data_IF_185052111215
#
_entry.id   IF_185052111215
#
_cell.length_a   1.000
_cell.length_b   1.000
_cell.length_c   1.000
_cell.angle_alpha   90.00
_cell.angle_beta   90.00
_cell.angle_gamma   90.00
#
_symmetry.space_group_name_H-M   'P 1'
#
loop_
_entity.id
_entity.type
_entity.pdbx_description
1 polymer ?
#
# COMPACT_ATOMS: atom_id res chain seq x y z
N UNK A 1 9.35 -13.78 -10.96
CA UNK A 1 10.03 -12.36 -11.51
C UNK A 1 11.55 -12.16 -11.17
N UNK A 2 12.71 -11.70 -12.01
CA UNK A 2 13.62 -12.15 -11.65
C UNK A 2 13.80 -10.89 -11.06
N UNK A 3 14.15 -10.66 -9.59
CA UNK A 3 15.23 -9.56 -9.07
C UNK A 3 16.42 -9.44 -9.79
N UNK A 4 16.50 -7.91 -10.13
CA UNK A 4 17.72 -7.68 -10.83
C UNK A 4 18.66 -6.95 -9.44
N UNK A 5 19.66 -7.70 -9.50
CA UNK A 5 20.88 -7.31 -8.34
C UNK A 5 21.02 -6.46 -8.83
N UNK A 6 21.85 -5.34 -7.62
CA UNK A 6 23.34 -4.59 -7.59
C UNK A 6 24.21 -4.73 -8.60
N UNK A 7 24.79 -6.04 -7.98
CA UNK A 7 26.10 -6.95 -8.72
C UNK A 7 25.92 -6.85 -10.04
N UNK A 8 24.80 -7.24 -10.52
CA UNK A 8 24.24 -7.50 -12.43
C UNK A 8 24.40 -6.18 -13.18
N UNK A 9 23.61 -5.23 -12.52
CA UNK A 9 23.66 -3.70 -12.95
C UNK A 9 25.41 -3.41 -12.90
N UNK A 10 25.73 -3.29 -12.03
CA UNK A 10 27.27 -2.99 -11.92
C UNK A 10 28.54 -3.75 -13.14
N UNK A 11 28.13 -5.15 -13.17
CA UNK A 11 28.40 -5.98 -13.99
C UNK A 11 28.74 -5.27 -15.57
N UNK A 12 27.19 -5.37 -15.84
CA UNK A 12 26.72 -4.71 -16.89
C UNK A 12 27.06 -3.07 -17.41
N UNK A 13 27.35 -2.10 -16.29
CA UNK A 13 28.03 -0.72 -16.46
C UNK A 13 29.88 -1.18 -16.54
N UNK A 14 30.31 -2.10 -15.56
CA UNK A 14 31.25 -2.42 -16.25
C UNK A 14 32.08 -2.62 -18.00
N UNK A 15 30.85 -3.14 -18.74
CA UNK A 15 31.18 -3.38 -20.09
C UNK A 15 31.16 -1.82 -21.40
N UNK A 16 30.47 -0.62 -20.78
CA UNK A 16 30.00 -0.16 -21.38
C UNK A 16 31.39 0.99 -21.49
N UNK A 17 31.32 1.63 -22.45
CA UNK A 17 32.51 2.47 -22.94
C UNK A 17 32.00 4.17 -21.76
N UNK A 18 33.04 4.60 -21.33
CA UNK A 18 32.90 5.65 -20.64
C UNK A 18 31.85 6.67 -21.02
N UNK A 19 32.35 6.91 -22.18
CA UNK A 19 31.49 7.93 -22.84
C UNK A 19 30.05 7.87 -22.92
N UNK A 20 29.59 6.51 -22.80
CA UNK A 20 28.02 6.28 -22.60
C UNK A 20 27.63 5.92 -21.35
N UNK A 21 28.62 5.86 -20.04
CA UNK A 21 28.21 6.37 -18.88
C UNK A 21 27.18 7.00 -18.80
N UNK A 22 26.96 8.21 -19.02
CA UNK A 22 26.13 9.80 -18.73
C UNK A 22 24.40 9.06 -19.54
N UNK A 23 24.45 7.94 -20.83
CA UNK A 23 23.43 7.65 -21.40
C UNK A 23 22.94 6.59 -20.75
N UNK A 24 23.98 5.43 -20.09
CA UNK A 24 23.70 4.49 -19.22
C UNK A 24 22.75 4.82 -17.94
N UNK A 25 23.15 5.63 -17.12
CA UNK A 25 22.75 6.47 -15.78
C UNK A 25 21.32 7.20 -16.19
N UNK A 26 21.45 7.91 -16.78
CA UNK A 26 19.73 8.36 -17.47
C UNK A 26 18.96 7.63 -17.70
N UNK A 27 18.99 6.06 -18.11
CA UNK A 27 18.35 5.14 -18.25
C UNK A 27 17.78 4.71 -17.55
N UNK A 28 18.75 4.33 -16.46
CA UNK A 28 18.85 3.34 -15.14
C UNK A 28 17.87 4.25 -14.22
N UNK A 29 18.05 5.78 -14.33
CA UNK A 29 17.78 6.59 -13.67
C UNK A 29 15.95 7.07 -13.78
N UNK A 30 15.49 6.59 -15.10
CA UNK A 30 14.24 6.81 -16.04
C UNK A 30 13.66 5.60 -15.27
N UNK A 31 14.36 4.23 -15.49
CA UNK A 31 13.30 3.01 -14.70
C UNK A 31 13.68 3.26 -13.66
N UNK A 32 14.20 3.85 -12.27
CA UNK A 32 14.28 3.73 -11.38
C UNK A 32 13.44 5.20 -11.38
N UNK A 33 13.15 5.90 -11.61
CA UNK A 33 11.85 7.08 -11.55
C UNK A 33 10.63 6.75 -11.80
N UNK A 34 10.57 5.27 -12.70
CA UNK A 34 9.21 4.95 -13.03
C UNK A 34 8.74 4.74 -12.20
N UNK A 35 9.14 4.25 -10.77
CA UNK A 35 7.89 4.50 -9.47
C UNK A 35 7.11 5.55 -9.65
N UNK A 36 6.13 5.49 -10.53
CA UNK A 36 4.93 6.34 -10.61
C UNK A 36 4.86 7.25 -9.29
N UNK A 37 5.09 8.82 -9.41
CA UNK A 37 4.46 9.63 -8.27
C UNK A 37 4.11 8.99 -7.36
N UNK A 38 3.99 8.53 -5.80
CA UNK A 38 3.63 8.28 -5.28
C UNK A 38 1.84 9.02 -4.86
N UNK A 39 1.37 8.12 -4.53
CA UNK A 39 -0.09 8.40 -4.15
C UNK A 39 -0.07 10.27 -3.52
N UNK A 40 0.78 10.32 -2.37
CA UNK A 40 0.66 11.02 -1.75
C UNK A 40 1.54 12.71 -2.53
N UNK A 41 2.94 12.41 -3.09
CA UNK A 41 3.17 13.16 -4.30
C UNK A 41 1.99 13.73 -5.23
N UNK A 42 1.45 12.79 -5.93
CA UNK A 42 0.24 13.17 -6.44
C UNK A 42 -0.89 13.86 -5.85
N UNK A 43 -1.35 13.29 -5.24
CA UNK A 43 -2.43 14.18 -4.13
C UNK A 43 -1.87 15.80 -4.06
N UNK A 44 -0.83 15.72 -3.12
CA UNK A 44 0.23 16.97 -2.73
C UNK A 44 -0.11 18.48 -3.97
N UNK A 45 -0.04 17.45 -5.51
CA UNK A 45 -0.60 18.89 -6.47
C UNK A 45 -1.84 19.39 -6.85
N UNK A 46 -2.52 18.68 -5.86
CA UNK A 46 -4.15 19.08 -6.47
C UNK A 46 -3.99 20.07 -5.53
N UNK A 47 -4.98 21.24 -6.26
CA UNK A 47 -5.65 22.48 -5.65
C UNK A 47 -6.06 22.12 -4.40
N UNK A 48 -5.39 23.41 -3.35
CA UNK A 48 -6.55 23.19 -1.88
C UNK A 48 -7.75 22.67 -2.28
N UNK A 49 -8.69 23.34 -2.92
CA UNK A 49 -10.31 23.06 -3.20
C UNK A 49 -10.50 21.33 -3.49
N UNK A 50 -9.57 21.08 -4.54
CA UNK A 50 -9.53 19.28 -5.02
C UNK A 50 -8.85 18.23 -3.61
N UNK A 51 -8.12 19.05 -3.09
CA UNK A 51 -7.82 18.35 -1.69
C UNK A 51 -8.56 18.06 -0.75
N UNK A 52 -9.48 19.17 -0.95
CA UNK A 52 -11.21 19.39 0.19
C UNK A 52 -11.72 18.47 -0.27
N UNK A 53 -12.46 18.37 -1.49
CA UNK A 53 -13.36 17.51 -2.13
C UNK A 53 -13.05 16.27 -2.08
N UNK A 54 -11.99 16.08 -2.53
CA UNK A 54 -11.40 14.44 -2.10
C UNK A 54 -11.83 13.79 -0.74
N UNK A 55 -10.97 14.62 0.05
CA UNK A 55 -11.18 13.97 1.67
C UNK A 55 -12.46 14.34 2.00
N UNK A 56 -13.52 15.01 1.66
CA UNK A 56 -14.99 15.30 2.15
C UNK A 56 -15.68 13.91 1.86
N UNK A 57 -15.61 12.95 0.38
CA UNK A 57 -15.82 12.20 -0.18
C UNK A 57 -15.65 10.87 0.93
N UNK A 58 -14.12 10.87 0.72
CA UNK A 58 -13.31 10.10 1.93
C UNK A 58 -14.11 9.91 3.01
N UNK A 59 -14.77 11.22 4.15
CA UNK A 59 -15.24 11.11 5.13
C UNK A 59 -16.27 10.51 4.56
N UNK A 60 -17.50 10.60 4.38
CA UNK A 60 -18.53 10.17 3.85
C UNK A 60 -18.34 8.79 3.98
N UNK A 61 -17.61 7.84 2.91
CA UNK A 61 -17.21 6.71 2.36
C UNK A 61 -16.79 5.91 4.20
N UNK A 62 -16.41 6.70 4.55
CA UNK A 62 -15.61 6.18 5.66
C UNK A 62 -17.55 6.04 7.20
N UNK A 63 -17.97 7.45 7.22
CA UNK A 63 -18.46 7.30 7.73
C UNK A 63 -19.64 5.99 7.89
N UNK A 64 -20.47 6.05 6.35
CA UNK A 64 -20.97 4.84 5.91
C UNK A 64 -20.12 3.16 6.26
N UNK A 65 -19.29 3.51 6.13
CA UNK A 65 -18.36 1.99 6.73
C UNK A 65 -18.83 1.82 7.98
N UNK A 66 -18.23 2.70 8.85
CA UNK A 66 -18.42 3.03 10.49
C UNK A 66 -19.68 2.33 10.94
N UNK A 67 -20.84 3.08 10.34
CA UNK A 67 -22.61 2.68 10.34
C UNK A 67 -22.79 1.25 10.19
N UNK A 68 -22.19 0.68 9.22
CA UNK A 68 -21.96 -0.75 8.56
C UNK A 68 -21.18 -1.86 9.48
N UNK A 69 -20.37 -1.60 10.35
CA UNK A 69 -19.51 -1.81 11.04
C UNK A 69 -19.74 -1.89 12.46
N UNK A 70 -20.75 -1.06 13.11
CA UNK A 70 -21.13 -0.64 14.46
C UNK A 70 -21.38 -1.81 15.13
N UNK A 71 -22.24 -3.15 14.49
CA UNK A 71 -22.40 -4.42 15.56
C UNK A 71 -21.20 -5.54 15.96
N UNK A 72 -20.36 -5.02 14.75
CA UNK A 72 -18.66 -5.38 14.74
C UNK A 72 -18.25 -4.62 16.62
N UNK A 73 -17.74 -3.52 15.75
CA UNK A 73 -16.83 -2.85 16.90
C UNK A 73 -17.93 -2.97 18.38
N UNK A 74 -18.73 -2.90 18.10
CA UNK A 74 -19.63 -3.25 19.77
C UNK A 74 -19.05 -4.74 20.08
N UNK A 75 -19.02 -5.72 19.66
CA UNK A 75 -18.59 -7.08 19.51
C UNK A 75 -17.14 -7.00 20.23
N UNK A 76 -16.50 -6.44 19.49
CA UNK A 76 -14.88 -6.24 19.58
C UNK A 76 -14.62 -5.55 20.67
N UNK A 77 -15.32 -4.45 21.42
CA UNK A 77 -15.44 -3.72 22.46
C UNK A 77 -16.20 -3.97 23.63
N UNK A 78 -16.95 -4.79 23.64
CA UNK A 78 -17.70 -5.69 24.42
C UNK A 78 -16.35 -6.80 25.13
N UNK A 79 -15.47 -7.12 24.18
CA UNK A 79 -14.90 -8.50 24.68
C UNK A 79 -15.62 -10.01 24.73
N UNK A 80 -16.75 -10.27 23.91
CA UNK A 80 -17.40 -11.11 24.00
C UNK A 80 -17.32 -11.61 22.44
N UNK A 81 -16.04 -12.79 23.04
CA UNK A 81 -15.53 -13.46 21.63
C UNK A 81 -15.95 -14.98 22.35
N UNK A 82 -17.33 -15.01 21.87
CA UNK A 82 -17.67 -16.23 22.34
C UNK A 82 -16.83 -17.27 20.87
N UNK A 83 -16.24 -18.12 21.82
CA UNK A 83 -15.79 -19.03 20.98
C UNK A 83 -16.56 -19.96 20.68
N UNK A 84 -17.01 -20.17 19.71
CA UNK A 84 -17.66 -21.42 19.00
C UNK A 84 -17.26 -22.36 18.36
N UNK A 85 -16.60 -22.71 19.95
CA UNK A 85 -15.58 -24.26 20.05
C UNK A 85 -15.85 -24.72 21.55
N UNK A 86 -17.37 -24.60 22.40
CA UNK A 86 -17.54 -25.74 23.23
C UNK A 86 -19.17 -26.19 23.11
N UNK A 87 -19.49 -27.05 22.08
CA UNK A 87 -20.15 -27.73 22.09
C UNK A 87 -19.92 -29.17 21.29
N UNK A 88 -18.66 -29.69 21.82
CA UNK A 88 -18.48 -31.12 21.95
C UNK A 88 -17.57 -31.83 23.21
N UNK A 89 -18.62 -31.99 24.42
CA UNK A 89 -17.93 -32.83 25.65
C UNK A 89 -18.26 -32.72 27.00
N UNK A 90 -20.02 -33.05 26.66
CA UNK A 90 -20.28 -33.45 27.89
C UNK A 90 -21.58 -34.73 27.85
N UNK A 91 -21.07 -36.21 27.47
CA UNK A 91 -21.96 -36.99 27.79
C UNK A 91 -21.46 -37.80 29.09
N UNK A 92 -21.48 -37.42 30.32
CA UNK A 92 -22.14 -38.44 31.32
C UNK A 92 -23.37 -38.36 31.83
N UNK A 93 -23.45 -39.44 31.62
CA UNK A 93 -24.68 -40.31 32.59
C UNK A 93 -25.10 -41.66 32.10
#
# INVERSE_FOLDING_TARGET
MRTITHTEVQALVAKLPESKLPLAYLLLHSLTTAEGESPQAKFMRLSADERRQLLSQQAEEMKDYYKQTEVERDKWQAGDFVDESDTRGNLVS
#
